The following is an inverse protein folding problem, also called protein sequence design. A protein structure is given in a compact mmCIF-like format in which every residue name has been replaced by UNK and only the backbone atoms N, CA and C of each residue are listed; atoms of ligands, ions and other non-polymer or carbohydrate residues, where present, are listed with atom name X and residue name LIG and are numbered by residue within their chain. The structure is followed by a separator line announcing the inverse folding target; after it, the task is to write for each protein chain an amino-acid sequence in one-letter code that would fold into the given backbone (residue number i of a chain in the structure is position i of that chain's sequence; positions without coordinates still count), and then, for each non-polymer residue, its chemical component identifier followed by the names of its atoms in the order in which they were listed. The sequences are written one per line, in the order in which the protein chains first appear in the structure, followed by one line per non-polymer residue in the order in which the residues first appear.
data_IF_934223978048
#
_entry.id   IF_934223978048
#
_cell.length_a   1.000
_cell.length_b   1.000
_cell.length_c   1.000
_cell.angle_alpha   90.00
_cell.angle_beta   90.00
_cell.angle_gamma   90.00
#
_symmetry.space_group_name_H-M   'P 1'
#
loop_
_entity.id
_entity.type
_entity.pdbx_description
1 polymer ?
#
# COMPACT_ATOMS: atom_id res chain seq x y z
N UNK A 1 -31.55 19.61 -24.24
CA UNK A 1 -30.90 18.68 -24.51
C UNK A 1 -29.50 18.10 -24.81
N UNK A 2 -28.34 17.37 -24.45
CA UNK A 2 -27.14 17.30 -25.45
C UNK A 2 -27.86 17.27 -26.65
N UNK A 3 -26.67 18.22 -28.02
CA UNK A 3 -26.83 18.23 -29.24
C UNK A 3 -25.99 16.58 -29.74
N UNK A 4 -26.79 16.18 -30.32
CA UNK A 4 -26.21 14.40 -31.03
C UNK A 4 -24.59 14.23 -31.31
N UNK A 5 -24.21 15.59 -31.49
CA UNK A 5 -22.56 16.04 -31.11
C UNK A 5 -22.07 15.67 -30.23
N UNK A 6 -22.32 16.21 -29.15
CA UNK A 6 -21.95 15.91 -28.01
C UNK A 6 -22.26 14.54 -27.78
N UNK A 7 -22.92 13.91 -27.38
CA UNK A 7 -22.95 12.57 -27.33
C UNK A 7 -22.22 11.91 -27.94
N UNK A 8 -22.56 11.66 -28.57
CA UNK A 8 -21.25 11.75 -30.20
C UNK A 8 -19.56 11.94 -29.18
N UNK A 9 -19.05 12.83 -29.41
CA UNK A 9 -17.82 13.21 -28.58
C UNK A 9 -17.86 12.31 -26.86
N UNK A 10 -18.89 12.68 -26.20
CA UNK A 10 -18.79 11.34 -24.94
C UNK A 10 -18.48 10.01 -24.73
N UNK A 11 -19.55 9.08 -26.25
CA UNK A 11 -19.07 7.99 -26.64
C UNK A 11 -17.26 7.67 -27.11
N UNK A 12 -16.80 8.67 -27.65
CA UNK A 12 -15.76 8.36 -28.09
C UNK A 12 -14.34 8.72 -26.95
N UNK A 13 -15.27 9.43 -25.97
CA UNK A 13 -13.85 9.73 -24.73
C UNK A 13 -14.03 8.44 -23.50
N UNK A 14 -15.42 7.95 -23.52
CA UNK A 14 -15.61 6.77 -22.47
C UNK A 14 -15.16 5.43 -23.73
N UNK A 15 -15.82 5.45 -24.58
CA UNK A 15 -14.46 4.58 -25.40
C UNK A 15 -12.86 4.36 -25.07
N UNK A 16 -12.33 5.31 -25.05
CA UNK A 16 -11.18 5.71 -25.16
C UNK A 16 -10.84 5.23 -23.74
N UNK A 17 -11.58 5.99 -22.44
CA UNK A 17 -11.22 5.87 -21.10
C UNK A 17 -11.06 4.24 -20.85
N UNK A 18 -12.11 3.26 -21.16
CA UNK A 18 -12.37 1.67 -21.49
C UNK A 18 -10.98 1.29 -21.87
N UNK A 19 -10.77 2.04 -22.65
CA UNK A 19 -9.16 1.17 -23.40
C UNK A 19 -8.52 1.31 -22.62
N UNK A 20 -8.10 2.61 -21.73
CA UNK A 20 -6.90 2.95 -21.23
C UNK A 20 -7.13 2.18 -19.78
N UNK A 21 -7.67 2.04 -18.98
CA UNK A 21 -8.38 1.02 -17.83
C UNK A 21 -8.23 -0.10 -18.33
N UNK A 22 -8.46 -0.81 -19.33
CA UNK A 22 -8.36 -2.36 -19.45
C UNK A 22 -6.52 -2.57 -19.87
N UNK A 23 -5.87 -1.54 -20.72
CA UNK A 23 -4.53 -2.03 -20.91
C UNK A 23 -3.59 -1.60 -18.98
N UNK A 24 -4.28 -0.67 -18.68
CA UNK A 24 -3.82 -0.46 -16.73
C UNK A 24 -4.04 -1.98 -15.88
N UNK A 25 -5.32 -2.15 -16.12
CA UNK A 25 -5.77 -3.60 -15.48
C UNK A 25 -4.32 -4.83 -16.07
N UNK A 26 -4.18 -4.73 -16.93
CA UNK A 26 -3.43 -6.01 -17.79
C UNK A 26 -1.51 -5.83 -16.71
N UNK A 27 -1.22 -4.66 -17.07
CA UNK A 27 -0.33 -3.97 -16.48
C UNK A 27 -0.34 -4.48 -15.17
N UNK A 28 -0.69 -4.06 -14.44
CA UNK A 28 -1.21 -4.40 -12.71
C UNK A 28 -1.31 -5.74 -12.61
N UNK A 29 -2.07 -6.49 -13.35
CA UNK A 29 -2.53 -8.00 -13.13
C UNK A 29 -0.46 -8.63 -13.42
N UNK A 30 0.07 -8.05 -14.28
CA UNK A 30 1.49 -8.21 -14.94
C UNK A 30 2.55 -8.59 -13.65
N UNK A 31 2.22 -6.92 -13.19
CA UNK A 31 3.01 -6.88 -11.91
C UNK A 31 2.57 -7.34 -10.51
N UNK A 32 1.56 -7.46 -10.26
CA UNK A 32 1.23 -8.30 -9.28
C UNK A 32 1.56 -9.65 -9.15
N UNK A 33 1.41 -10.12 -10.56
CA UNK A 33 2.08 -11.77 -10.81
C UNK A 33 3.37 -11.56 -10.41
N UNK A 34 4.71 -10.99 -10.44
CA UNK A 34 6.05 -10.81 -10.35
C UNK A 34 5.76 -10.29 -8.99
N UNK A 35 5.12 -9.68 -8.11
CA UNK A 35 5.40 -9.20 -6.78
C UNK A 35 4.99 -10.15 -5.95
N UNK A 36 3.64 -11.28 -6.15
CA UNK A 36 3.48 -12.39 -5.38
C UNK A 36 4.21 -13.71 -5.54
N UNK A 37 5.14 -13.84 -6.63
CA UNK A 37 5.97 -14.61 -6.82
C UNK A 37 7.53 -14.74 -6.30
N UNK A 38 7.41 -12.94 -6.10
CA UNK A 38 8.59 -12.63 -4.46
C UNK A 38 7.89 -13.09 -3.75
N UNK A 39 6.81 -12.71 -2.87
CA UNK A 39 6.61 -12.83 -2.06
C UNK A 39 6.79 -14.20 -1.24
N UNK A 40 6.37 -15.39 -2.79
CA UNK A 40 6.39 -16.95 -2.38
C UNK A 40 7.63 -17.33 -2.04
N UNK A 41 8.63 -16.78 -2.66
CA UNK A 41 9.91 -17.24 -2.88
C UNK A 41 10.65 -16.91 -1.42
N UNK A 42 9.95 -15.62 -1.05
CA UNK A 42 10.68 -15.34 0.75
C UNK A 42 9.71 -15.43 1.46
N UNK A 43 8.53 -16.09 1.39
CA UNK A 43 7.66 -16.84 2.88
C UNK A 43 8.51 -17.77 3.57
N UNK A 44 9.13 -18.77 3.25
CA UNK A 44 9.25 -19.85 3.76
C UNK A 44 11.08 -19.22 4.44
N UNK A 45 11.59 -18.58 4.27
CA UNK A 45 13.15 -17.56 4.41
C UNK A 45 12.47 -17.14 5.70
N UNK A 46 11.51 -15.88 5.61
CA UNK A 46 11.65 -15.13 6.68
C UNK A 46 10.53 -15.57 7.86
N UNK A 47 10.13 -16.91 7.17
CA UNK A 47 8.98 -17.37 8.58
C UNK A 47 10.19 -18.43 9.29
N UNK A 48 11.05 -19.19 8.63
CA UNK A 48 12.29 -19.69 9.61
C UNK A 48 12.91 -18.75 10.30
N UNK A 49 13.37 -17.79 9.85
CA UNK A 49 14.34 -17.05 10.11
C UNK A 49 13.61 -16.36 11.63
N UNK A 50 12.31 -15.91 11.73
CA UNK A 50 11.43 -16.01 12.85
C UNK A 50 11.07 -16.98 13.79
N UNK A 51 11.08 -18.16 13.54
CA UNK A 51 11.00 -19.39 14.45
C UNK A 51 12.27 -19.31 14.31
N UNK A 52 13.42 -19.08 14.27
CA UNK A 52 14.97 -19.63 14.41
C UNK A 52 15.26 -18.50 15.83
N UNK A 53 14.33 -17.34 15.42
CA UNK A 53 14.74 -15.84 16.52
C UNK A 53 13.58 -16.41 17.87
N UNK A 54 12.85 -16.60 17.73
CA UNK A 54 11.31 -16.84 18.71
C UNK A 54 12.36 -18.09 19.90
N UNK A 55 13.12 -18.97 18.99
CA UNK A 55 13.34 -19.93 20.09
C UNK A 55 14.72 -19.68 20.77
N UNK A 56 15.32 -18.83 20.30
CA UNK A 56 16.82 -18.21 20.94
C UNK A 56 16.22 -17.30 21.92
N UNK A 57 15.49 -16.27 21.70
CA UNK A 57 15.16 -15.86 22.45
C UNK A 57 14.32 -16.23 24.05
N UNK A 58 13.41 -17.32 23.48
CA UNK A 58 12.87 -17.81 24.42
C UNK A 58 13.74 -18.75 25.25
N UNK A 59 14.84 -18.88 25.05
CA UNK A 59 16.39 -19.68 26.04
C UNK A 59 17.52 -18.93 25.99
N UNK A 60 17.28 -17.57 25.98
CA UNK A 60 18.38 -16.64 26.59
C UNK A 60 17.30 -15.19 27.22
N UNK A 61 18.70 -15.39 27.87
CA UNK A 61 18.42 -14.09 28.98
C UNK A 61 18.61 -12.78 28.76
N UNK A 62 17.40 -12.12 28.31
CA UNK A 62 17.63 -10.68 27.64
C UNK A 62 18.90 -9.71 28.04
N UNK A 63 18.96 -9.73 29.50
CA UNK A 63 19.56 -8.98 29.61
C UNK A 63 21.71 -9.16 29.67
N UNK A 64 21.62 -10.56 28.84
CA UNK A 64 22.93 -10.74 28.47
C UNK A 64 22.92 -9.96 26.58
N UNK A 65 21.95 -9.43 26.23
CA UNK A 65 21.69 -9.06 24.75
C UNK A 65 22.41 -7.09 24.90
N UNK A 66 23.26 -7.17 24.83
CA UNK A 66 24.16 -5.81 24.53
C UNK A 66 23.47 -5.12 23.72
N UNK A 67 22.55 -5.42 22.54
CA UNK A 67 21.88 -5.00 21.13
C UNK A 67 21.54 -3.94 21.39
N UNK A 68 20.93 -3.26 22.85
CA UNK A 68 19.94 -2.43 22.75
C UNK A 68 18.21 -1.98 21.80
N UNK A 69 18.49 -3.22 20.95
CA UNK A 69 17.16 -3.00 19.59
C UNK A 69 15.72 -3.68 20.56
N UNK A 70 15.92 -4.09 22.04
CA UNK A 70 15.00 -4.72 22.90
C UNK A 70 14.78 -3.84 24.44
N UNK A 71 15.47 -2.89 24.20
CA UNK A 71 14.96 -1.72 25.66
C UNK A 71 13.69 -1.07 25.37
N UNK A 72 13.21 -1.69 26.33
CA UNK A 72 11.23 -0.89 26.43
C UNK A 72 12.27 0.31 27.37
N UNK A 73 11.63 1.38 26.62
CA UNK A 73 11.76 2.78 26.99
C UNK A 73 10.40 3.67 27.46
N UNK A 74 10.21 4.80 28.40
CA UNK A 74 8.98 5.24 28.44
C UNK A 74 8.93 6.05 26.97
N UNK A 75 7.46 5.98 26.39
CA UNK A 75 7.87 6.82 24.75
C UNK A 75 7.73 7.95 25.03
N UNK A 76 8.76 9.22 24.35
CA UNK A 76 8.74 10.29 23.78
C UNK A 76 8.46 11.14 22.89
N UNK A 77 9.25 10.37 21.83
CA UNK A 77 9.28 10.00 20.36
C UNK A 77 9.01 9.17 19.57
N UNK A 78 8.40 9.02 18.82
CA UNK A 78 7.75 8.39 18.05
C UNK A 78 7.74 7.75 16.54
N UNK A 79 7.75 7.08 15.84
CA UNK A 79 9.03 7.09 14.18
C UNK A 79 7.47 6.28 14.18
N UNK A 80 6.34 6.78 13.41
CA UNK A 80 5.79 5.94 12.32
C UNK A 80 6.35 5.56 10.54
N UNK A 81 6.38 4.91 10.51
CA UNK A 81 6.11 4.38 9.10
C UNK A 81 5.38 3.98 8.05
N UNK A 82 5.24 4.54 7.39
CA UNK A 82 3.51 4.43 6.16
C UNK A 82 4.02 3.79 4.89
N UNK A 83 3.56 3.04 4.39
CA UNK A 83 4.10 2.40 3.58
C UNK A 83 2.50 2.12 2.61
N UNK A 84 2.52 3.90 1.07
CA UNK A 84 1.44 3.87 0.93
C UNK A 84 2.55 3.60 -1.05
N UNK A 85 1.16 3.52 -1.67
CA UNK A 85 1.40 3.38 -3.13
C UNK A 85 2.27 5.12 -3.79
N UNK A 86 2.99 5.15 -5.30
CA UNK A 86 3.53 6.29 -5.71
C UNK A 86 2.59 6.91 -6.23
N UNK A 87 1.39 5.78 -6.44
CA UNK A 87 0.62 6.25 -8.41
C UNK A 87 -1.05 6.27 -7.46
N UNK A 88 -1.78 7.04 -8.09
CA UNK A 88 -2.92 6.97 -7.60
C UNK A 88 -3.49 5.51 -7.99
N UNK A 89 -5.17 5.27 -8.24
CA UNK A 89 -5.60 4.85 -9.52
C UNK A 89 -5.86 3.04 -8.52
N UNK A 90 -5.60 3.24 -7.29
CA UNK A 90 -5.53 1.77 -6.87
C UNK A 90 -6.76 1.62 -5.87
N UNK A 91 -7.83 2.40 -6.38
CA UNK A 91 -9.27 2.20 -5.39
C UNK A 91 -8.90 3.11 -3.77
N UNK A 92 -9.51 2.38 -2.94
CA UNK A 92 -9.10 2.78 -1.71
C UNK A 92 -8.30 2.68 -0.63
N UNK A 93 -7.42 1.85 -1.55
CA UNK A 93 -5.70 1.40 -0.56
C UNK A 93 -5.13 2.84 -0.09
N UNK A 94 -4.63 3.61 -0.84
CA UNK A 94 -4.20 4.58 0.04
C UNK A 94 -4.63 5.15 0.80
N UNK A 95 -6.24 5.37 1.14
CA UNK A 95 -6.73 6.03 1.94
C UNK A 95 -6.93 5.42 2.70
N UNK A 96 -6.85 3.71 2.83
CA UNK A 96 -7.53 3.19 3.96
C UNK A 96 -5.87 3.06 4.56
N UNK A 97 -4.84 3.10 3.73
CA UNK A 97 -4.06 2.84 5.02
C UNK A 97 -3.41 4.13 5.76
N UNK A 98 -3.78 5.27 5.16
CA UNK A 98 -4.04 6.59 5.74
C UNK A 98 -4.63 7.02 6.80
N UNK A 99 -5.98 6.40 6.72
CA UNK A 99 -6.95 5.69 7.77
C UNK A 99 -6.68 5.11 8.91
N UNK A 100 -6.00 3.95 8.39
CA UNK A 100 -5.29 3.22 9.77
C UNK A 100 -4.46 3.72 10.55
N UNK A 101 -2.96 5.18 9.63
CA UNK A 101 -2.14 5.53 10.16
C UNK A 101 -2.95 6.23 11.58
N UNK A 102 -4.00 7.15 10.84
CA UNK A 102 -4.21 8.12 11.62
C UNK A 102 -5.31 7.35 12.87
N UNK A 103 -5.87 5.96 12.64
CA UNK A 103 -6.09 5.43 13.69
C UNK A 103 -5.48 4.96 14.65
N UNK A 104 -4.16 4.57 14.28
CA UNK A 104 -3.02 4.26 14.89
C UNK A 104 -3.09 5.39 16.15
N UNK A 105 -2.60 6.62 15.56
CA UNK A 105 -2.43 8.06 16.06
C UNK A 105 -3.16 8.18 17.70
N UNK A 106 -4.53 8.43 16.60
CA UNK A 106 -5.54 8.95 17.70
C UNK A 106 -5.97 7.47 18.70
N UNK A 107 -5.80 6.41 18.74
CA UNK A 107 -6.30 5.35 19.53
C UNK A 107 -5.25 4.95 20.85
N UNK A 108 -3.94 4.67 19.91
CA UNK A 108 -2.64 4.52 20.57
C UNK A 108 -1.66 5.65 21.46
N UNK A 109 -1.74 6.86 20.69
CA UNK A 109 -1.49 7.94 20.83
C UNK A 109 -1.99 9.11 20.82
N UNK A 110 -2.76 9.69 21.38
CA UNK A 110 -3.80 10.32 21.76
C UNK A 110 -3.47 11.51 22.26
N UNK A 111 -2.45 11.30 23.66
CA UNK A 111 -1.82 11.88 23.92
C UNK A 111 -0.45 13.15 23.89
N UNK A 112 0.03 12.23 22.59
CA UNK A 112 1.43 13.12 22.12
C UNK A 112 0.83 14.43 21.12
N UNK A 113 1.84 14.81 21.50
CA UNK A 113 2.47 16.31 20.54
C UNK A 113 2.58 16.11 19.10
N UNK A 114 2.09 16.80 18.14
CA UNK A 114 2.33 16.07 16.28
C UNK A 114 4.24 16.90 16.36
N UNK A 115 4.01 17.22 16.89
CA UNK A 115 6.15 17.52 17.22
C UNK A 115 6.89 16.23 17.88
N UNK A 116 6.10 15.65 18.82
CA UNK A 116 7.09 14.50 19.01
C UNK A 116 6.49 13.08 18.29
N UNK A 117 6.21 13.46 17.23
CA UNK A 117 5.32 12.15 16.07
C UNK A 117 6.34 12.52 14.51
N UNK A 118 7.32 11.51 14.25
CA UNK A 118 7.91 11.85 13.02
C UNK A 118 7.47 10.74 11.93
N UNK A 119 6.95 10.98 11.29
CA UNK A 119 6.66 10.05 10.14
C UNK A 119 7.82 9.63 8.67
N UNK A 120 7.83 8.41 8.68
CA UNK A 120 9.10 8.22 7.40
C UNK A 120 7.79 7.50 6.44
N UNK A 121 7.64 8.18 5.25
CA UNK A 121 6.41 8.03 4.46
C UNK A 121 7.27 7.47 3.55
N UNK A 122 6.70 5.94 3.24
CA UNK A 122 7.77 5.11 2.15
C UNK A 122 7.05 5.10 0.70
N UNK A 123 6.56 5.88 -0.26
CA UNK A 123 5.35 5.84 -1.21
C UNK A 123 5.03 7.36 -0.87
N UNK A 124 4.90 7.79 -2.23
CA UNK A 124 4.63 9.48 -2.56
C UNK A 124 3.06 10.00 -2.03
N UNK A 125 2.16 9.27 -1.82
CA UNK A 125 0.90 9.42 -1.55
C UNK A 125 0.70 9.11 0.14
N UNK A 126 1.84 8.93 0.89
CA UNK A 126 2.12 9.01 2.46
C UNK A 126 2.95 10.48 2.46
N UNK A 127 3.62 10.78 1.43
CA UNK A 127 4.02 11.84 1.87
C UNK A 127 3.54 13.05 1.32
N UNK A 128 2.71 12.79 0.40
CA UNK A 128 1.87 14.33 0.31
C UNK A 128 0.92 14.67 0.90
N UNK A 129 0.21 13.57 1.63
CA UNK A 129 -0.74 13.70 2.71
C UNK A 129 -0.18 14.15 3.91
N UNK A 130 0.76 13.15 4.56
CA UNK A 130 1.27 14.11 6.00
C UNK A 130 2.08 15.42 6.04
N UNK A 131 2.81 15.59 5.10
CA UNK A 131 3.49 16.82 4.88
C UNK A 131 2.35 18.18 5.20
N UNK A 132 1.03 18.12 4.41
CA UNK A 132 -0.08 19.02 4.59
C UNK A 132 -0.94 18.83 5.95
N UNK A 133 -0.53 17.76 6.69
CA UNK A 133 -1.38 17.19 7.82
C UNK A 133 -0.47 18.19 9.35
N UNK A 134 0.95 18.53 9.18
CA UNK A 134 1.65 19.28 10.10
C UNK A 134 2.20 18.24 10.99
N UNK A 135 2.27 16.99 10.78
CA UNK A 135 3.58 16.46 11.14
C UNK A 135 4.79 16.78 10.34
N UNK A 136 6.29 16.25 11.62
CA UNK A 136 7.51 15.74 10.77
C UNK A 136 7.44 14.79 9.92
N UNK A 137 8.04 14.86 8.84
CA UNK A 137 8.11 13.61 7.57
C UNK A 137 9.60 14.36 7.06
N UNK A 138 10.12 12.63 7.27
CA UNK A 138 11.72 12.07 6.85
C UNK A 138 11.57 11.50 5.28
N UNK A 139 11.95 12.61 4.44
CA UNK A 139 11.18 12.29 3.14
C UNK A 139 12.69 11.36 2.40
N UNK A 140 13.06 11.28 2.80
CA UNK A 140 14.54 10.19 1.91
C UNK A 140 14.35 8.85 1.24
N UNK A 141 13.23 8.53 1.65
CA UNK A 141 12.92 7.05 1.10
C UNK A 141 11.84 7.17 1.04
N UNK A 142 11.24 8.09 0.15
CA UNK A 142 9.59 8.08 -0.85
C UNK A 142 9.35 7.17 -2.03
N UNK A 143 10.92 7.12 -2.24
CA UNK A 143 10.72 6.23 -3.81
C UNK A 143 10.90 4.99 -3.87
N UNK A 144 11.10 4.05 -2.42
CA UNK A 144 11.60 2.55 -2.50
C UNK A 144 10.31 1.59 -4.02
N UNK A 145 9.46 2.47 -4.18
CA UNK A 145 8.89 1.16 -4.45
C UNK A 145 8.71 1.72 -5.94
N UNK A 146 9.66 2.76 -6.62
CA UNK A 146 10.48 2.43 -7.93
C UNK A 146 11.22 1.65 -8.69
N UNK A 147 12.02 1.03 -7.82
CA UNK A 147 12.76 -0.07 -7.82
C UNK A 147 12.71 -0.70 -6.48
N UNK A 148 11.75 -1.78 -6.15
CA UNK A 148 11.99 -1.94 -4.85
C UNK A 148 13.05 -3.64 -4.86
N UNK A 149 14.26 -3.38 -4.22
CA UNK A 149 14.53 -4.28 -3.98
C UNK A 149 15.41 -4.87 -2.16
N UNK A 150 15.83 -5.23 -2.62
CA UNK A 150 16.11 -6.02 -1.07
C UNK A 150 17.15 -4.94 -0.39
N UNK A 151 18.25 -4.45 -0.84
CA UNK A 151 19.05 -3.50 -0.83
C UNK A 151 18.44 -2.41 -0.18
N UNK A 152 18.10 -1.48 -1.01
CA UNK A 152 16.96 -0.56 -0.91
C UNK A 152 15.91 -0.36 0.56
N UNK A 153 15.57 -1.78 0.62
CA UNK A 153 14.80 -1.83 1.87
C UNK A 153 15.73 -1.72 2.95
N UNK A 154 16.44 -2.89 2.74
CA UNK A 154 17.65 -2.90 4.06
C UNK A 154 18.15 -1.23 4.47
N UNK A 155 18.47 -0.42 3.72
CA UNK A 155 18.75 0.83 3.96
C UNK A 155 17.80 1.13 4.92
N UNK A 156 16.68 1.48 4.55
CA UNK A 156 15.51 2.20 5.27
C UNK A 156 15.70 1.20 6.45
N UNK A 157 15.68 -0.11 7.08
CA UNK A 157 15.55 -0.48 7.89
C UNK A 157 16.49 -0.32 8.99
N UNK A 158 18.38 -0.54 8.71
CA UNK A 158 19.49 0.06 8.58
C UNK A 158 19.10 1.50 9.44
N UNK A 159 18.56 2.59 8.71
CA UNK A 159 18.25 3.87 9.42
C UNK A 159 17.35 3.89 10.84
N UNK A 160 16.36 3.44 10.27
CA UNK A 160 15.18 3.21 11.44
C UNK A 160 15.75 2.35 12.93
N UNK A 161 17.16 1.28 12.82
CA UNK A 161 17.92 0.60 13.37
C UNK A 161 18.53 1.82 14.23
N UNK A 162 19.41 2.24 13.22
CA UNK A 162 20.44 3.31 13.42
C UNK A 162 19.91 4.42 14.75
N UNK A 163 18.68 4.95 13.95
CA UNK A 163 18.01 5.76 14.81
C UNK A 163 17.60 5.67 16.22
N UNK A 164 17.13 4.57 16.09
CA UNK A 164 16.44 3.69 17.75
C UNK A 164 17.74 3.75 18.34
N UNK A 165 18.90 3.14 17.91
CA UNK A 165 20.07 3.33 19.25
C UNK A 165 20.89 4.07 19.59
N UNK A 166 20.48 5.31 18.57
CA UNK A 166 21.49 6.59 18.96
C UNK A 166 19.87 7.27 19.88
N UNK A 167 19.04 6.53 20.05
CA UNK A 167 17.54 7.33 20.70
C UNK A 167 16.79 8.82 20.02
N UNK A 168 17.39 8.76 18.90
CA UNK A 168 16.63 9.78 18.18
C UNK A 168 14.60 9.66 18.37
N UNK A 169 14.58 8.07 18.44
CA UNK A 169 13.29 7.70 18.95
C UNK A 169 12.67 6.34 19.76
N UNK A 170 11.81 6.62 20.45
CA UNK A 170 11.70 5.32 21.37
C UNK A 170 10.97 4.19 20.80
N UNK A 171 10.03 4.47 19.99
CA UNK A 171 9.44 3.47 19.81
C UNK A 171 9.41 3.68 18.00
N UNK A 172 8.90 2.19 17.07
CA UNK A 172 8.81 2.28 15.98
C UNK A 172 7.40 1.84 15.46
N UNK A 173 6.72 2.03 14.80
CA UNK A 173 5.35 1.66 14.07
C UNK A 173 5.62 1.49 12.63
N UNK A 174 5.09 0.53 12.05
CA UNK A 174 4.66 0.13 10.80
C UNK A 174 3.57 -0.04 10.25
N UNK A 175 2.94 0.90 9.38
CA UNK A 175 1.68 0.58 8.78
C UNK A 175 1.88 -0.12 7.50
N UNK A 176 0.90 -1.15 6.64
CA UNK A 176 1.73 -1.61 5.21
C UNK A 176 0.58 -2.43 5.24
N UNK A 177 0.62 -3.22 4.21
CA UNK A 177 -0.78 -3.64 3.81
C UNK A 177 -0.07 -5.35 3.44
N UNK A 178 -0.73 -5.87 4.37
CA UNK A 178 -0.32 -7.67 4.31
C UNK A 178 -1.46 -8.07 2.51
N UNK A 179 -0.94 -8.98 2.01
CA UNK A 179 -1.04 -9.46 1.18
C UNK A 179 -1.47 -10.64 1.11
N UNK A 180 -3.20 -10.94 1.02
CA UNK A 180 -4.20 -12.09 1.43
C UNK A 180 -4.51 -12.22 -0.26
N UNK A 181 -5.26 -11.56 -0.87
CA UNK A 181 -5.41 -12.28 -2.58
C UNK A 181 -5.62 -10.77 -3.49
N UNK A 182 -5.78 -10.87 -4.11
CA UNK A 182 -5.85 -9.46 -5.62
C UNK A 182 -7.33 -8.64 -4.34
N UNK A 183 -8.28 -8.95 -3.89
CA UNK A 183 -9.27 -8.49 -3.69
C UNK A 183 -9.70 -8.04 -2.48
N UNK A 184 -8.90 -8.89 -1.21
CA UNK A 184 -9.03 -8.66 -0.07
C UNK A 184 -7.60 -8.01 0.69
N UNK A 185 -6.87 -7.05 1.03
CA UNK A 185 -5.76 -6.56 1.13
C UNK A 185 -6.28 -6.61 2.77
N UNK A 186 -5.06 -7.12 3.85
CA UNK A 186 -5.38 -6.08 5.42
C UNK A 186 -4.41 -5.28 6.15
N UNK A 187 -5.36 -3.97 6.11
CA UNK A 187 -4.00 -3.05 6.46
C UNK A 187 -3.44 -3.33 8.22
N UNK A 188 -2.37 -3.56 8.33
CA UNK A 188 -1.51 -4.07 9.92
C UNK A 188 -0.96 -2.56 10.18
N UNK A 189 -1.25 -2.77 11.45
CA UNK A 189 -0.15 -1.58 12.29
C UNK A 189 0.51 -2.28 13.18
N UNK A 190 1.62 -3.00 12.74
CA UNK A 190 2.88 -3.47 13.68
C UNK A 190 4.04 -2.93 14.44
N UNK A 191 4.03 -3.06 15.88
CA UNK A 191 5.68 -3.12 16.94
C UNK A 191 6.25 -2.99 16.11
N UNK A 192 7.41 -2.53 15.33
CA UNK A 192 8.51 -2.97 14.64
C UNK A 192 10.03 -2.88 15.91
N UNK A 193 10.03 -1.67 16.38
CA UNK A 193 11.15 -1.68 17.31
C UNK A 193 10.30 -0.86 18.48
N UNK A 194 10.96 -1.57 19.87
CA UNK A 194 11.54 -2.24 20.47
C UNK A 194 10.51 -4.00 19.77
N UNK A 195 12.09 -4.68 19.69
CA UNK A 195 11.93 -6.27 19.50
C UNK A 195 11.09 -6.56 20.64
N UNK A 196 10.04 -6.65 20.14
CA UNK A 196 8.96 -7.08 21.70
C UNK A 196 9.15 -8.65 21.59
N UNK A 197 9.19 -9.70 22.79
CA UNK A 197 9.04 -11.22 23.10
C UNK A 197 7.48 -11.45 22.25
N UNK A 198 7.72 -11.99 21.10
CA UNK A 198 6.84 -12.58 20.62
C UNK A 198 6.14 -13.70 21.57
N UNK A 199 4.54 -13.71 22.13
CA UNK A 199 4.06 -14.63 22.83
C UNK A 199 3.30 -15.39 22.21
N UNK A 200 3.02 -15.10 20.72
CA UNK A 200 2.16 -15.55 19.80
C UNK A 200 2.71 -16.83 18.87
N UNK A 201 4.20 -17.47 19.28
CA UNK A 201 4.04 -18.64 18.37
C UNK A 201 5.84 -19.23 19.42
N UNK A 202 4.87 -20.09 20.68
CA UNK A 202 5.48 -20.96 21.07
C UNK A 202 4.89 -21.95 20.56
N UNK A 203 5.93 -22.60 19.29
CA UNK A 203 5.37 -23.63 18.61
C UNK A 203 5.76 -24.63 20.01
N UNK A 204 4.74 -25.45 20.18
CA UNK A 204 4.92 -26.82 21.37
C UNK A 204 6.17 -27.50 21.35
N UNK A 205 7.04 -27.22 19.98
CA UNK A 205 8.44 -27.89 20.12
C UNK A 205 9.60 -27.83 20.02
N UNK A 206 9.90 -27.57 21.50
CA UNK A 206 11.14 -26.91 22.26
C UNK A 206 12.24 -27.41 21.51
N UNK A 207 12.47 -27.35 19.82
CA UNK A 207 13.50 -27.89 19.23
C UNK A 207 15.21 -27.30 19.79
N UNK A 208 15.92 -28.42 20.52
CA UNK A 208 17.05 -28.07 21.35
C UNK A 208 18.35 -27.55 20.28
N UNK A 209 18.63 -26.51 19.80
CA UNK A 209 19.01 -25.76 18.32
C UNK A 209 20.85 -26.19 19.45
N UNK A 210 22.14 -26.66 18.87
CA UNK A 210 23.18 -26.39 19.00
C UNK A 210 23.77 -24.84 18.29
N UNK A 211 24.08 -24.37 19.32
CA UNK A 211 24.46 -22.79 18.75
C UNK A 211 26.11 -22.73 18.80
N UNK A 212 26.46 -22.44 17.71
CA UNK A 212 27.94 -21.92 17.47
C UNK A 212 28.41 -20.59 16.98
N UNK A 213 29.14 -20.17 17.07
CA UNK A 213 30.46 -20.05 18.48
C UNK A 213 29.72 -19.87 19.95
N UNK A 214 28.40 -19.05 19.92
CA UNK A 214 27.73 -19.07 20.75
C UNK A 214 26.33 -18.10 20.98
N UNK A 215 24.90 -18.16 21.63
CA UNK A 215 24.02 -17.60 21.53
C UNK A 215 23.91 -15.75 21.38
N UNK A 216 24.71 -15.11 22.16
CA UNK A 216 24.67 -13.72 22.16
C UNK A 216 25.49 -13.42 20.77
N UNK A 217 26.57 -13.96 20.06
CA UNK A 217 26.89 -13.79 19.05
C UNK A 217 26.14 -13.87 17.46
N UNK A 218 25.46 -15.13 17.51
CA UNK A 218 24.63 -15.47 16.71
C UNK A 218 23.58 -14.41 16.70
N UNK A 219 23.07 -13.80 17.84
CA UNK A 219 21.93 -13.07 18.10
C UNK A 219 22.38 -11.33 17.60
N UNK A 220 23.59 -10.85 17.42
CA UNK A 220 23.88 -9.79 17.06
C UNK A 220 24.52 -10.10 15.97
N UNK A 221 24.90 -11.09 15.03
CA UNK A 221 24.53 -11.13 13.58
C UNK A 221 23.25 -11.03 13.19
N UNK A 222 21.93 -11.98 13.47
CA UNK A 222 21.01 -12.58 13.07
C UNK A 222 19.73 -11.70 13.26
N UNK A 223 20.05 -10.30 14.57
CA UNK A 223 18.72 -10.02 14.71
C UNK A 223 18.85 -8.88 13.49
N UNK A 224 19.59 -7.91 13.04
CA UNK A 224 19.84 -7.03 12.09
C UNK A 224 19.30 -7.52 10.49
N UNK A 225 19.53 -9.02 10.60
CA UNK A 225 19.40 -9.73 9.04
C UNK A 225 17.31 -10.00 9.23
N UNK A 226 17.08 -10.09 10.55
CA UNK A 226 15.86 -10.54 10.29
C UNK A 226 15.00 -9.24 10.56
N UNK A 227 15.41 -7.77 10.78
CA UNK A 227 15.02 -6.73 10.67
C UNK A 227 15.01 -6.49 9.63
N UNK A 228 15.82 -6.67 8.82
CA UNK A 228 16.09 -6.12 7.32
C UNK A 228 14.98 -6.99 6.33
N UNK A 229 14.91 -8.44 6.89
CA UNK A 229 13.78 -8.85 5.86
C UNK A 229 12.62 -8.94 6.48
N UNK A 230 12.22 -8.57 7.39
CA UNK A 230 11.03 -8.30 8.38
C UNK A 230 10.24 -7.22 7.29
N UNK A 231 11.36 -5.87 7.37
CA UNK A 231 10.88 -4.89 6.61
C UNK A 231 10.55 -4.69 5.24
N UNK A 232 11.28 -5.80 4.85
CA UNK A 232 11.72 -6.22 2.93
C UNK A 232 9.93 -6.56 2.84
N UNK A 233 9.82 -7.62 3.70
CA UNK A 233 8.44 -8.48 3.57
C UNK A 233 7.29 -7.78 3.94
N UNK A 234 7.47 -6.54 4.66
CA UNK A 234 6.37 -5.67 4.32
C UNK A 234 6.38 -4.67 3.07
N UNK A 235 7.20 -4.39 3.00
CA UNK A 235 7.40 -3.88 1.23
C UNK A 235 6.74 -4.60 0.31
N UNK A 236 7.17 -5.75 0.03
CA UNK A 236 6.64 -6.94 -1.08
C UNK A 236 5.05 -6.69 -0.84
N UNK A 237 4.78 -7.44 0.58
CA UNK A 237 3.43 -7.14 0.71
C UNK A 237 2.52 -5.82 0.12
N UNK A 238 2.83 -5.29 0.79
CA UNK A 238 2.72 -3.65 0.45
C UNK A 238 2.17 -3.73 -1.39
N UNK A 239 3.22 -4.25 -2.00
CA UNK A 239 3.71 -4.00 -3.43
C UNK A 239 2.60 -5.14 -4.42
N UNK A 240 1.94 -5.82 -3.18
CA UNK A 240 1.50 -7.02 -3.92
C UNK A 240 -0.34 -6.28 -3.67
N UNK A 241 -0.22 -6.22 -2.42
CA UNK A 241 -1.75 -5.83 -2.44
C UNK A 241 -1.72 -4.33 -2.98
N UNK A 242 -1.22 -3.26 -3.30
CA UNK A 242 -1.51 -2.10 -4.10
C UNK A 242 -1.61 -2.85 -5.86
N UNK A 243 -0.72 -3.88 -6.29
CA UNK A 243 -1.46 -4.12 -7.74
C UNK A 243 -2.65 -4.84 -7.70
N UNK A 244 -2.86 -5.85 -7.01
CA UNK A 244 -3.99 -6.45 -6.78
C UNK A 244 -5.43 -5.29 -6.61
N UNK A 245 -5.21 -4.42 -5.72
CA UNK A 245 -5.99 -3.16 -5.39
C UNK A 245 -6.16 -2.43 -7.04
N UNK A 246 -4.94 -2.06 -7.92
CA UNK A 246 -4.98 -1.84 -8.93
C UNK A 246 -5.52 -2.04 -9.72
N UNK A 247 -5.44 -3.34 -10.46
CA UNK A 247 -6.10 -4.32 -10.86
C UNK A 247 -7.83 -4.80 -10.80
N UNK A 248 -7.98 -4.30 -9.18
CA UNK A 248 -9.52 -4.73 -9.39
C UNK A 248 -9.94 -3.28 -9.33
N UNK A 249 -9.71 -2.37 -9.34
CA UNK A 249 -10.15 -0.81 -9.29
C UNK A 249 -10.23 -0.50 -10.83
N UNK A 250 -9.68 -0.99 -11.79
CA UNK A 250 -9.57 -0.77 -13.28
C UNK A 250 -9.85 -1.72 -14.05
N UNK A 251 -10.38 -2.91 -13.23
CA UNK A 251 -11.36 -4.10 -13.50
C UNK A 251 -12.75 -3.46 -13.88
N UNK A 252 -13.33 -3.03 -12.80
CA UNK A 252 -14.28 -2.20 -12.32
C UNK A 252 -14.77 -1.08 -12.90
N UNK A 253 -13.86 -0.14 -13.19
CA UNK A 253 -13.71 1.06 -14.05
C UNK A 253 -14.29 0.82 -15.47
N UNK A 254 -13.31 -0.45 -16.08
CA UNK A 254 -13.53 -0.84 -17.29
C UNK A 254 -14.99 -1.32 -17.70
N UNK A 255 -15.82 -1.99 -16.62
CA UNK A 255 -17.30 -2.57 -16.54
C UNK A 255 -17.80 -1.50 -16.60
N UNK A 256 -17.70 -0.64 -16.03
CA UNK A 256 -18.92 0.94 -15.42
C UNK A 256 -18.53 1.73 -16.95
N UNK A 257 -17.36 1.85 -17.26
CA UNK A 257 -17.70 2.43 -18.99
C UNK A 257 -18.34 1.87 -19.78
N UNK A 258 -18.13 0.32 -19.73
CA UNK A 258 -18.77 -0.32 -21.09
C UNK A 258 -20.53 -0.42 -20.38
N UNK A 259 -20.99 -0.35 -19.48
CA UNK A 259 -21.97 0.04 -19.20
C UNK A 259 -22.85 1.74 -19.71
N UNK A 260 -21.68 2.35 -19.17
CA UNK A 260 -21.64 3.80 -19.65
C UNK A 260 -22.07 4.45 -21.34
N UNK A 261 -21.15 3.85 -21.53
CA UNK A 261 -21.08 3.34 -23.95
C UNK A 261 -22.54 2.92 -23.74
N UNK A 262 -22.83 1.74 -23.02
CA UNK A 262 -24.42 1.11 -23.48
C UNK A 262 -25.40 2.47 -23.97
N UNK A 263 -25.27 3.10 -22.35
CA UNK A 263 -26.27 4.25 -22.17
C UNK A 263 -26.24 5.41 -23.25
N UNK A 264 -24.98 5.48 -23.45
CA UNK A 264 -24.93 6.74 -24.59
C UNK A 264 -25.36 6.47 -26.00
N UNK A 265 -25.18 5.27 -26.18
CA UNK A 265 -25.44 4.75 -27.20
C UNK A 265 -27.12 4.50 -27.68
N UNK A 266 -27.63 4.40 -26.59
CA UNK A 266 -29.63 4.26 -26.52
C UNK A 266 -29.71 6.14 -26.83
N UNK A 267 -29.24 6.91 -25.85
CA UNK A 267 -29.11 8.25 -26.13
C UNK A 267 -29.04 9.10 -27.33
N UNK A 268 -27.87 8.58 -27.79
CA UNK A 268 -27.41 8.55 -29.43
C UNK A 268 -28.33 8.17 -30.16
N UNK A 269 -29.11 7.25 -30.48
CA UNK A 269 -29.96 6.70 -31.02
C UNK A 269 -31.16 7.82 -30.71
N UNK A 270 -31.89 7.80 -29.45
CA UNK A 270 -32.55 8.76 -29.84
C UNK A 270 -32.72 9.99 -29.97
N UNK A 271 -31.40 10.76 -29.72
CA UNK A 271 -31.59 11.72 -29.86
C UNK A 271 -31.30 12.13 -31.53
N UNK A 272 -30.58 11.32 -32.08
CA UNK A 272 -30.63 10.98 -33.64
C UNK A 272 -31.91 10.82 -34.63
N UNK A 273 -32.70 9.77 -33.62
CA UNK A 273 -34.48 9.81 -34.13
C UNK A 273 -35.08 11.28 -33.92
N UNK A 274 -34.94 12.05 -32.75
CA UNK A 274 -35.94 13.25 -33.04
C UNK A 274 -34.84 14.51 -33.32
N UNK A 275 -33.89 14.38 -34.07
CA UNK A 275 -33.04 15.24 -34.82
C UNK A 275 -33.45 15.06 -36.13
N UNK A 276 -33.83 13.83 -36.81
CA UNK A 276 -34.77 13.05 -37.90
C UNK A 276 -35.56 14.12 -38.17
N UNK A 277 -36.58 13.89 -37.22
CA UNK A 277 -38.01 13.88 -37.21
C UNK A 277 -38.21 15.05 -37.21
N UNK A 278 -37.83 15.77 -36.51
CA UNK A 278 -37.83 17.88 -36.73
C UNK A 278 -36.98 18.10 -37.57
N UNK A 279 -36.03 17.97 -38.52
CA UNK A 279 -35.58 18.00 -39.72
C UNK A 279 -37.33 17.41 -40.83
N UNK A 280 -37.85 16.14 -40.74
CA UNK A 280 -38.71 16.28 -41.66
C UNK A 280 -40.00 17.00 -41.26
N UNK A 281 -40.20 17.57 -39.85
CA UNK A 281 -41.23 18.80 -39.73
C UNK A 281 -40.89 19.87 -40.14
N UNK A 282 -39.71 20.45 -40.49
CA UNK A 282 -39.19 21.72 -40.83
C UNK A 282 -39.88 21.69 -42.52
N UNK A 283 -38.61 20.70 -43.13
CA UNK A 283 -38.86 20.28 -44.78
C UNK A 283 -40.50 20.49 -45.35
N UNK A 284 -41.59 19.57 -44.35
CA UNK A 284 -43.26 19.49 -44.09
C UNK A 284 -43.46 21.03 -43.91
N UNK A 285 -43.05 21.60 -43.00
CA UNK A 285 -43.77 22.96 -43.02
C UNK A 285 -43.41 23.84 -43.88
N UNK A 286 -42.05 23.97 -44.30
CA UNK A 286 -41.72 25.04 -45.29
C UNK A 286 -41.97 24.72 -46.86
N UNK A 287 -42.82 23.14 -47.13
CA UNK A 287 -42.96 23.19 -47.83
C UNK A 287 -44.43 23.58 -48.26
N UNK A 288 -45.57 23.21 -47.10
CA UNK A 288 -46.70 23.56 -47.19
C UNK A 288 -46.73 25.43 -47.00
N UNK A 289 -45.81 26.05 -46.31
CA UNK A 289 -45.92 27.51 -46.54
C UNK A 289 -45.53 28.00 -48.06
N UNK A 290 -44.97 27.48 -48.83
CA UNK A 290 -45.23 27.48 -50.16
C UNK A 290 -45.83 27.81 -50.94
N UNK A 291 -46.75 26.64 -50.52
CA UNK A 291 -48.00 26.31 -51.81
C UNK A 291 -49.25 27.32 -50.93
N UNK A 292 -48.99 27.93 -49.89
CA UNK A 292 -50.11 29.54 -49.10
C UNK A 292 -49.61 30.42 -49.69
#
# INVERSE_FOLDING_TARGET
MAGLKEVRERIKSVKSTQQITKAMKLVSAAKLKKATSRIVTMRPYAEKLQEVMSNILATTDMSELSLGLNEVRPVQKLLVVVMTSDRGLCGGFNSNLIKASKRLLSEKYADFNKKDITILPVGKKANEFFKKSGYEVHEDFVNLFQDLTFEGSAKIAQFIVNSFLAKDFDKVEVVYSKFKNAAVQEFMCEEFLPVAKSSSHASSTKADYMFEPNKAQLLEELLPKIIKTTFHRYALDTNASEHGARMVAMDSATNNAGDLIKRLEIDYNKARQTAITNQIMEIVGGAAALEA
#
